data_IF_604372325477
#
_entry.id   IF_604372325477
#
_cell.length_a   1.000
_cell.length_b   1.000
_cell.length_c   1.000
_cell.angle_alpha   90.00
_cell.angle_beta   90.00
_cell.angle_gamma   90.00
#
_symmetry.space_group_name_H-M   'P 1'
#
loop_
_entity.id
_entity.type
_entity.pdbx_description
1 polymer ?
#
# COMPACT_ATOMS: atom_id res chain seq x y z
N UNK A 1 33.67 -20.22 -14.94
CA UNK A 1 32.77 -19.09 -15.24
C UNK A 1 31.31 -18.60 -14.68
N UNK A 2 31.35 -18.34 -13.61
CA UNK A 2 30.12 -17.84 -12.70
C UNK A 2 28.97 -17.29 -13.89
N UNK A 3 28.11 -18.01 -14.44
CA UNK A 3 26.88 -17.98 -15.27
C UNK A 3 25.82 -17.43 -14.25
N UNK A 4 25.55 -15.83 -14.18
CA UNK A 4 24.80 -14.78 -14.11
C UNK A 4 23.39 -15.63 -14.22
N UNK A 5 22.88 -16.27 -12.93
CA UNK A 5 21.32 -16.34 -12.98
C UNK A 5 20.50 -14.97 -13.17
N UNK A 6 20.38 -14.16 -14.05
CA UNK A 6 19.25 -13.31 -13.96
C UNK A 6 18.13 -14.00 -14.35
N UNK A 7 17.96 -13.86 -13.17
CA UNK A 7 16.43 -13.99 -11.99
C UNK A 7 15.45 -12.85 -12.99
N UNK A 8 14.81 -13.61 -14.22
CA UNK A 8 14.08 -13.31 -14.79
C UNK A 8 13.09 -12.27 -14.17
N UNK A 9 12.50 -11.03 -14.80
CA UNK A 9 11.27 -10.65 -14.27
C UNK A 9 10.27 -11.05 -13.89
N UNK A 10 9.98 -12.32 -14.18
CA UNK A 10 8.59 -12.99 -13.99
C UNK A 10 8.84 -13.57 -12.15
N UNK A 11 10.04 -14.15 -11.88
CA UNK A 11 10.23 -14.71 -10.99
C UNK A 11 10.37 -13.80 -9.42
N UNK A 12 10.79 -11.98 -9.97
CA UNK A 12 10.92 -11.16 -8.99
C UNK A 12 9.78 -10.64 -8.92
N UNK A 13 8.31 -10.63 -10.17
CA UNK A 13 6.87 -10.68 -9.51
C UNK A 13 6.47 -11.38 -9.06
N UNK A 14 6.43 -13.18 -9.06
CA UNK A 14 5.96 -13.94 -8.13
C UNK A 14 6.88 -14.05 -6.90
N UNK A 15 7.71 -13.51 -6.73
CA UNK A 15 8.21 -13.00 -5.40
C UNK A 15 7.84 -12.09 -4.84
N UNK A 16 8.00 -11.08 -5.21
CA UNK A 16 7.13 -9.81 -5.00
C UNK A 16 5.23 -10.08 -4.25
N UNK A 17 4.55 -10.79 -5.39
CA UNK A 17 3.10 -11.48 -5.00
C UNK A 17 3.40 -11.84 -3.77
N UNK A 18 4.02 -12.76 -3.71
CA UNK A 18 3.60 -13.71 -2.57
C UNK A 18 4.20 -13.02 -1.09
N UNK A 19 5.64 -12.35 -1.31
CA UNK A 19 5.90 -11.46 0.07
C UNK A 19 4.83 -10.31 0.23
N UNK A 20 3.68 -10.05 -0.53
CA UNK A 20 3.16 -9.18 0.06
C UNK A 20 1.55 -9.95 0.29
N UNK A 21 1.02 -11.00 -0.11
CA UNK A 21 0.61 -11.87 0.77
C UNK A 21 1.03 -12.00 1.88
N UNK A 22 2.02 -12.90 2.34
CA UNK A 22 2.52 -12.97 3.73
C UNK A 22 2.77 -11.93 4.36
N UNK A 23 2.79 -10.73 4.08
CA UNK A 23 2.60 -9.50 5.10
C UNK A 23 0.88 -9.28 5.13
N UNK A 24 0.43 -9.47 5.00
CA UNK A 24 -1.74 -9.54 4.76
C UNK A 24 -1.13 -10.61 5.62
N UNK A 25 -1.20 -11.84 5.46
CA UNK A 25 -1.36 -13.02 6.72
C UNK A 25 -0.49 -12.74 8.13
N UNK A 26 0.29 -12.07 8.25
CA UNK A 26 1.06 -11.38 9.32
C UNK A 26 0.48 -10.56 10.03
N UNK A 27 0.06 -9.02 8.99
CA UNK A 27 -1.08 -8.34 9.72
C UNK A 27 -2.00 -9.42 10.59
N UNK A 28 -2.78 -9.75 9.85
CA UNK A 28 -3.85 -10.33 10.03
C UNK A 28 -3.59 -11.51 11.46
N UNK A 29 -2.81 -12.10 11.93
CA UNK A 29 -2.10 -12.91 13.07
C UNK A 29 -2.12 -12.31 13.98
N UNK A 30 -1.34 -10.86 13.57
CA UNK A 30 -0.97 -9.49 14.67
C UNK A 30 -2.39 -9.14 15.12
N UNK A 31 -3.49 -8.66 14.27
CA UNK A 31 -4.72 -8.37 14.96
C UNK A 31 -5.73 -9.07 15.41
N UNK A 32 -4.79 -10.73 15.62
CA UNK A 32 -6.13 -12.06 16.11
C UNK A 32 -4.93 -11.72 17.95
N UNK A 33 -3.52 -11.83 17.80
CA UNK A 33 -2.32 -12.33 18.70
C UNK A 33 -2.18 -11.19 19.44
N UNK A 34 -1.97 -10.16 18.83
CA UNK A 34 -1.12 -9.02 19.48
C UNK A 34 0.21 -8.81 19.18
N UNK A 35 1.04 -9.94 18.86
CA UNK A 35 2.42 -10.36 18.84
C UNK A 35 3.27 -9.30 17.87
N UNK A 36 3.93 -8.52 18.73
CA UNK A 36 4.59 -7.62 18.27
C UNK A 36 5.38 -7.69 17.05
N UNK A 37 6.41 -8.70 17.21
CA UNK A 37 7.35 -9.39 15.89
C UNK A 37 5.94 -10.03 14.69
N UNK A 38 4.68 -10.05 14.58
CA UNK A 38 4.22 -10.32 13.44
C UNK A 38 4.01 -8.89 12.62
N UNK A 39 3.96 -7.93 13.38
CA UNK A 39 3.70 -6.56 13.02
C UNK A 39 4.91 -5.99 12.35
N UNK A 40 5.99 -6.55 13.23
CA UNK A 40 7.53 -5.94 12.76
C UNK A 40 7.61 -6.80 11.14
N UNK A 41 7.52 -8.25 11.49
CA UNK A 41 7.58 -8.83 10.17
C UNK A 41 6.91 -8.43 9.12
N UNK A 42 5.75 -8.19 9.41
CA UNK A 42 4.50 -7.50 8.08
C UNK A 42 5.06 -6.79 7.43
N UNK A 43 5.34 -5.92 7.92
CA UNK A 43 5.94 -4.31 7.51
C UNK A 43 7.15 -4.57 6.98
N UNK A 44 8.31 -5.39 7.39
CA UNK A 44 9.50 -5.64 6.73
C UNK A 44 9.30 -6.62 5.46
N UNK A 45 8.44 -7.97 5.22
CA UNK A 45 7.89 -8.51 4.24
C UNK A 45 7.17 -7.75 2.26
N UNK A 46 6.34 -6.66 3.64
CA UNK A 46 5.44 -5.60 2.69
C UNK A 46 6.60 -4.88 2.18
N UNK A 47 7.50 -4.13 2.61
CA UNK A 47 8.39 -3.21 1.97
C UNK A 47 9.15 -4.40 1.43
N UNK A 48 9.82 -5.10 1.43
CA UNK A 48 10.92 -6.04 0.21
C UNK A 48 9.54 -6.15 -1.13
N UNK A 49 8.28 -6.58 -0.82
CA UNK A 49 7.63 -6.64 -2.00
C UNK A 49 7.23 -5.26 -2.57
N UNK A 50 7.02 -3.93 -2.26
CA UNK A 50 7.15 -2.63 -2.41
C UNK A 50 8.49 -2.47 -3.59
N UNK A 51 9.62 -3.00 -2.87
CA UNK A 51 11.15 -2.91 -3.67
C UNK A 51 11.07 -3.76 -4.57
N UNK A 52 10.87 -4.98 -4.39
CA UNK A 52 11.08 -5.98 -5.73
C UNK A 52 9.92 -5.22 -7.10
N UNK A 53 9.13 -4.92 -6.90
CA UNK A 53 7.92 -3.96 -7.77
C UNK A 53 8.34 -2.89 -8.70
N UNK A 54 8.44 -3.18 -9.86
CA UNK A 54 9.03 -1.81 -10.49
C UNK A 54 7.78 -0.76 -10.46
N UNK A 55 8.26 0.83 -9.93
CA UNK A 55 7.14 1.78 -10.34
C UNK A 55 5.98 1.40 -11.01
N UNK A 56 6.69 1.04 -12.59
CA UNK A 56 6.05 0.57 -13.99
C UNK A 56 5.07 -0.09 -13.32
N UNK A 57 4.79 -1.14 -12.80
CA UNK A 57 4.00 -2.86 -12.40
C UNK A 57 2.69 -1.89 -11.63
N UNK A 58 1.71 -2.91 -12.34
CA UNK A 58 0.06 -2.57 -11.90
C UNK A 58 0.21 -3.17 -10.61
N UNK A 59 0.79 -3.57 -10.20
CA UNK A 59 0.63 -4.23 -8.09
C UNK A 59 1.46 -3.82 -7.69
N UNK A 60 2.30 -2.49 -7.99
CA UNK A 60 3.19 -1.71 -6.97
C UNK A 60 2.20 -0.78 -5.80
N UNK A 61 1.25 -0.53 -6.53
CA UNK A 61 -0.13 0.26 -5.61
C UNK A 61 -0.88 -0.61 -4.20
N UNK A 62 -1.08 -1.70 -4.80
CA UNK A 62 -1.21 -2.79 -4.12
C UNK A 62 -0.41 -3.54 -2.90
N UNK A 63 1.02 -3.35 -2.95
CA UNK A 63 2.16 -3.26 -1.98
C UNK A 63 2.44 -2.54 -1.34
N UNK A 64 2.10 -1.25 -1.91
CA UNK A 64 2.05 -0.19 -1.37
C UNK A 64 0.79 0.01 0.10
N UNK A 65 -0.10 -0.34 -0.68
CA UNK A 65 -1.35 -0.01 0.54
C UNK A 65 -1.41 -1.05 1.32
N UNK A 66 -1.12 -2.39 1.04
CA UNK A 66 -0.17 -3.54 2.31
C UNK A 66 0.56 -2.70 3.01
N UNK A 67 1.52 -2.39 2.90
CA UNK A 67 2.43 -1.74 3.45
C UNK A 67 1.91 -0.90 4.41
N UNK A 68 1.13 0.33 3.98
CA UNK A 68 0.68 1.53 4.62
C UNK A 68 -0.34 0.79 5.84
N UNK A 69 -1.07 -0.25 4.91
CA UNK A 69 -1.69 -0.83 6.18
C UNK A 69 -1.27 -1.71 7.76
N UNK A 70 0.01 -2.31 7.29
CA UNK A 70 0.59 -2.43 8.41
C UNK A 70 1.33 -1.63 9.36
N UNK A 71 1.67 -0.67 8.47
CA UNK A 71 2.36 0.45 9.49
C UNK A 71 1.39 1.40 10.03
N UNK A 72 0.09 1.55 9.59
CA UNK A 72 -1.22 2.07 10.02
C UNK A 72 -1.20 1.15 11.57
N UNK A 73 -1.75 -0.12 11.52
CA UNK A 73 -1.90 -0.98 12.60
C UNK A 73 -0.60 -0.70 13.55
N UNK A 74 0.36 -0.88 13.63
CA UNK A 74 1.64 -0.94 14.63
C UNK A 74 1.38 0.65 15.12
N UNK A 75 1.34 1.69 14.14
CA UNK A 75 1.05 3.07 14.86
C UNK A 75 0.04 3.30 15.82
N UNK A 76 -1.27 2.84 14.97
CA UNK A 76 -2.33 2.52 16.55
C UNK A 76 -2.11 1.88 17.49
N UNK A 77 -1.31 0.97 17.28
CA UNK A 77 -0.85 -0.03 18.73
C UNK A 77 -0.03 0.63 19.37
N UNK A 78 1.33 1.16 18.76
CA UNK A 78 2.28 1.69 19.84
C UNK A 78 2.46 3.13 20.27
N UNK A 79 1.25 3.73 19.17
CA UNK A 79 1.36 5.85 19.54
C UNK A 79 2.50 6.76 18.81
N UNK A 80 3.37 5.83 18.50
CA UNK A 80 4.87 6.50 18.07
C UNK A 80 3.99 7.53 16.72
N UNK A 81 4.29 8.96 16.88
CA UNK A 81 3.77 10.00 16.27
C UNK A 81 4.60 9.77 15.10
N UNK A 82 5.99 9.44 15.28
CA UNK A 82 6.90 9.83 13.90
C UNK A 82 6.16 8.67 12.25
N UNK A 83 5.61 7.37 12.95
CA UNK A 83 4.91 6.18 12.12
C UNK A 83 3.96 7.18 11.30
N UNK A 84 3.43 8.07 12.15
CA UNK A 84 2.13 8.32 10.69
C UNK A 84 2.90 9.20 9.13
N UNK A 85 3.70 9.67 9.43
CA UNK A 85 3.80 10.77 8.75
C UNK A 85 4.60 9.70 7.53
N UNK A 86 5.08 8.39 7.24
CA UNK A 86 5.81 7.27 7.21
C UNK A 86 4.04 6.24 6.09
N UNK A 87 3.16 6.23 7.33
CA UNK A 87 2.05 5.55 6.77
C UNK A 87 1.29 6.47 5.80
N UNK A 88 1.56 7.60 5.84
CA UNK A 88 1.04 8.86 4.82
C UNK A 88 1.38 8.85 3.73
N UNK A 89 3.01 9.25 3.56
CA UNK A 89 3.93 9.30 1.89
C UNK A 89 3.77 7.53 1.59
N UNK A 90 3.27 6.38 2.03
CA UNK A 90 2.93 4.69 1.58
C UNK A 90 1.78 5.06 1.01
N UNK A 91 0.64 6.03 1.49
CA UNK A 91 -0.41 5.73 0.79
C UNK A 91 -0.93 6.62 -0.32
N UNK A 92 -0.23 8.00 -0.03
CA UNK A 92 0.46 9.05 -1.44
C UNK A 92 0.93 8.45 -2.39
N UNK A 93 2.16 7.86 -2.76
CA UNK A 93 2.83 6.95 -3.27
C UNK A 93 1.69 5.86 -3.92
N UNK A 94 1.04 4.81 -3.43
CA UNK A 94 -0.20 4.03 -4.02
C UNK A 94 -1.23 4.91 -4.53
N UNK A 95 -1.41 5.72 -4.30
CA UNK A 95 -3.05 7.06 -4.70
C UNK A 95 -2.00 7.52 -6.25
N UNK A 96 -0.74 7.71 -6.45
CA UNK A 96 -0.18 8.14 -7.29
C UNK A 96 0.31 7.36 -8.16
N UNK A 97 0.52 6.08 -8.12
CA UNK A 97 0.72 5.16 -8.77
C UNK A 97 -0.44 5.12 -10.53
N UNK A 98 0.10 5.80 -11.31
CA UNK A 98 -0.59 5.75 -12.34
C UNK A 98 -0.90 4.39 -13.16
N UNK A 99 0.48 3.30 -13.29
CA UNK A 99 0.69 2.05 -13.71
C UNK A 99 -0.73 1.17 -13.05
N UNK A 100 -0.76 1.29 -11.86
CA UNK A 100 -1.99 0.53 -11.27
C UNK A 100 -3.39 0.98 -11.14
N UNK A 101 -4.27 -0.25 -11.20
CA UNK A 101 -5.68 0.13 -11.47
C UNK A 101 -6.31 1.15 -10.71
N UNK A 102 -7.53 2.01 -11.04
CA UNK A 102 -8.08 2.77 -10.52
C UNK A 102 -8.42 2.59 -8.99
N UNK A 103 -9.04 1.40 -9.52
CA UNK A 103 -10.11 1.16 -7.66
C UNK A 103 -8.72 0.96 -6.84
N UNK A 104 -7.52 0.20 -7.17
CA UNK A 104 -6.67 -0.10 -6.37
C UNK A 104 -5.74 1.81 -5.21
N UNK A 105 -6.01 2.57 -6.28
CA UNK A 105 -5.41 3.32 -6.08
C UNK A 105 -6.14 4.53 -5.72
N UNK A 106 -7.66 4.11 -5.66
CA UNK A 106 -8.89 4.58 -5.00
C UNK A 106 -8.85 4.63 -3.42
N UNK A 107 -8.50 2.94 -3.21
CA UNK A 107 -8.58 2.16 -2.06
C UNK A 107 -7.61 3.47 -0.96
N UNK A 108 -6.18 3.18 -1.74
CA UNK A 108 -5.55 4.23 -0.68
C UNK A 108 -5.54 5.44 -0.90
N UNK A 109 -6.56 6.18 -1.78
CA UNK A 109 -6.95 7.32 -0.97
C UNK A 109 -7.75 7.53 -0.26
N UNK A 110 -8.41 6.62 -0.41
CA UNK A 110 -9.39 6.49 0.90
C UNK A 110 -8.86 6.41 2.37
N UNK A 111 -7.83 5.78 2.37
CA UNK A 111 -7.15 4.85 4.06
C UNK A 111 -6.64 6.37 3.89
N UNK A 112 -5.80 7.14 2.70
CA UNK A 112 -4.92 8.71 3.19
C UNK A 112 -5.99 9.01 4.02
N UNK A 113 -7.39 9.62 3.39
CA UNK A 113 -8.77 10.81 3.59
C UNK A 113 -8.73 10.22 5.06
N UNK A 114 -8.86 9.04 5.37
CA UNK A 114 -9.65 8.54 6.80
C UNK A 114 -8.09 9.09 7.71
N UNK A 115 -7.14 8.35 7.21
CA UNK A 115 -6.23 8.71 8.54
C UNK A 115 -5.75 10.40 8.47
N UNK A 116 -5.88 11.04 7.61
CA UNK A 116 -5.68 12.60 7.78
C UNK A 116 -6.82 13.60 8.18
N UNK A 117 -7.85 12.54 7.93
CA UNK A 117 -8.82 13.35 8.71
C UNK A 117 -8.87 12.47 10.87
N UNK A 118 -8.25 11.49 10.49
CA UNK A 118 -8.48 11.53 11.98
C UNK A 118 -7.06 11.88 12.60
N UNK A 119 -6.12 11.80 12.39
CA UNK A 119 -5.10 12.31 13.13
C UNK A 119 -3.70 13.57 12.72
N UNK A 120 -4.19 14.27 11.62
CA UNK A 120 -3.79 15.09 10.81
C UNK A 120 -4.54 16.80 10.84
N UNK A 121 -3.98 17.60 10.10
CA UNK A 121 -4.62 18.57 10.08
C UNK A 121 -5.87 18.40 8.80
N UNK A 122 -6.34 19.55 8.51
CA UNK A 122 -7.57 19.82 7.65
C UNK A 122 -6.87 19.60 6.18
N UNK A 123 -5.55 20.76 5.99
CA UNK A 123 -5.11 20.56 5.04
C UNK A 123 -4.65 19.33 4.27
N UNK A 124 -4.34 18.25 5.04
CA UNK A 124 -3.79 17.27 4.71
C UNK A 124 -4.61 16.60 4.49
N UNK A 125 -5.78 16.13 4.90
CA UNK A 125 -7.18 15.91 4.96
C UNK A 125 -7.78 16.29 3.29
N UNK A 126 -7.72 17.66 3.04
CA UNK A 126 -8.16 18.18 2.13
C UNK A 126 -7.32 17.33 0.73
N UNK A 127 -6.29 17.71 0.99
CA UNK A 127 -5.18 16.81 0.07
C UNK A 127 -5.96 15.84 -0.80
N UNK A 128 -5.89 14.50 0.22
CA UNK A 128 -6.75 13.23 0.45
C UNK A 128 -7.63 13.27 -0.32
N UNK A 129 -9.05 14.10 -0.11
CA UNK A 129 -9.81 13.69 -0.72
C UNK A 129 -9.85 14.43 -2.05
N UNK A 130 -8.97 15.61 -2.56
CA UNK A 130 -8.88 16.05 -3.71
C UNK A 130 -8.28 14.85 -4.72
N UNK A 131 -7.38 14.11 -4.25
CA UNK A 131 -7.35 12.73 -4.83
C UNK A 131 -8.51 11.52 -5.04
N UNK A 132 -8.58 11.56 -3.89
CA UNK A 132 -10.13 10.74 -3.95
C UNK A 132 -11.04 11.26 -5.23
N UNK A 133 -11.10 12.44 -5.42
CA UNK A 133 -12.12 13.03 -6.29
C UNK A 133 -11.71 13.06 -7.85
N UNK A 134 -10.10 12.97 -7.75
CA UNK A 134 -9.55 13.09 -9.13
C UNK A 134 -9.90 11.69 -9.64
N UNK A 135 -10.11 10.48 -8.81
CA UNK A 135 -9.95 9.04 -9.06
C UNK A 135 -11.31 8.69 -9.80
N UNK A 136 -12.42 9.55 -9.03
CA UNK A 136 -13.76 8.70 -9.29
C UNK A 136 -13.97 8.43 -10.89
N UNK A 137 -13.33 9.60 -11.54
CA UNK A 137 -14.17 9.29 -13.12
C UNK A 137 -13.65 8.20 -14.02
N UNK A 138 -12.28 7.78 -13.40
CA UNK A 138 -11.87 6.70 -13.80
C UNK A 138 -12.32 5.44 -13.10
N UNK A 139 -13.06 5.32 -12.34
CA UNK A 139 -13.88 4.24 -11.69
C UNK A 139 -15.15 4.25 -12.51
N UNK A 140 -15.77 5.33 -12.22
CA UNK A 140 -17.27 5.56 -13.29
C UNK A 140 -17.51 5.01 -14.73
N UNK A 141 -16.90 5.74 -15.83
CA UNK A 141 -16.10 5.19 -16.96
C UNK A 141 -15.89 3.65 -17.29
N UNK A 142 -15.02 2.93 -16.22
CA UNK A 142 -14.87 1.63 -16.36
C UNK A 142 -16.54 0.24 -16.03
N UNK A 143 -17.48 1.38 -15.59
CA UNK A 143 -18.19 0.83 -15.27
C UNK A 143 -19.62 1.14 -16.12
N UNK A 144 -19.00 2.11 -17.53
CA UNK A 144 -20.20 2.58 -18.13
C UNK A 144 -20.14 1.72 -19.61
N UNK A 145 -18.67 0.84 -19.82
CA UNK A 145 -18.92 -0.06 -20.94
C UNK A 145 -19.91 -1.30 -21.06
N UNK A 146 -21.18 -0.67 -21.29
CA UNK A 146 -22.38 -2.02 -21.14
C UNK A 146 -22.28 -1.28 -23.17
N UNK A 147 -22.44 -2.19 -24.14
CA UNK A 147 -22.61 -2.85 -25.44
C UNK A 147 -23.99 -1.93 -25.88
#
# INVERSE_FOLDING_TARGET
MQQGLDLTPASHADKAAWLSNLGVALKGRFDCLGELEDIEHAIQVSQQAVDLTPDGHASKALSLTNLGAALLCQFEHLGELGDIENVTSTYQQATENKSSPPSVRYNAASRWATLSSTYQDSSQALDAYKAVLEIIPQLVWLGQTVH
#
